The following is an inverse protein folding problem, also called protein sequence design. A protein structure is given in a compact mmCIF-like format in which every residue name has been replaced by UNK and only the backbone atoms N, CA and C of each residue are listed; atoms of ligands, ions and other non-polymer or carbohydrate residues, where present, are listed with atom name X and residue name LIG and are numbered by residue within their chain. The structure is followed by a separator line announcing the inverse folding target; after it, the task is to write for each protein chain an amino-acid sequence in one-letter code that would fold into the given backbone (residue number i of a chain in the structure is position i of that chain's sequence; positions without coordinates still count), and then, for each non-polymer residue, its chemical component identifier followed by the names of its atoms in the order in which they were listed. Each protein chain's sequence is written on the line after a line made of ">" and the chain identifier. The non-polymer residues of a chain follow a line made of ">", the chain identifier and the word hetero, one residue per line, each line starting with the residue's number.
data_IF_029370873789
#
_entry.id   IF_029370873789
#
_cell.length_a   1.000
_cell.length_b   1.000
_cell.length_c   1.000
_cell.angle_alpha   90.00
_cell.angle_beta   90.00
_cell.angle_gamma   90.00
#
_symmetry.space_group_name_H-M   'P 1'
#
loop_
_entity.id
_entity.type
_entity.pdbx_description
1 polymer ?
#
# COMPACT_ATOMS: atom_id res chain seq x y z
N UNK A 1 -18.58 2.41 -1.82
CA UNK A 1 -17.94 1.07 -2.16
C UNK A 1 -19.06 -0.33 -2.76
N UNK A 2 -20.14 -0.65 -1.46
CA UNK A 2 -20.92 -1.48 -2.23
C UNK A 2 -21.50 -1.13 -3.18
N UNK A 3 -21.26 0.04 -4.03
CA UNK A 3 -21.91 0.24 -5.78
C UNK A 3 -20.73 -0.53 -6.21
N UNK A 4 -19.29 -0.25 -5.98
CA UNK A 4 -18.22 -0.23 -7.20
C UNK A 4 -18.42 -1.80 -7.02
N UNK A 5 -18.34 -2.79 -5.95
CA UNK A 5 -18.14 -4.23 -5.49
C UNK A 5 -19.83 -4.53 -6.16
N UNK A 6 -20.63 -4.14 -6.71
CA UNK A 6 -22.25 -4.67 -7.18
C UNK A 6 -21.48 -4.14 -8.46
N UNK A 7 -20.97 -3.00 -9.18
CA UNK A 7 -20.63 -3.19 -10.43
C UNK A 7 -19.90 -4.27 -11.29
N UNK A 8 -18.60 -4.35 -10.19
CA UNK A 8 -17.70 -4.98 -10.43
C UNK A 8 -18.03 -6.53 -10.41
N UNK A 9 -19.14 -7.48 -9.43
CA UNK A 9 -19.57 -8.13 -10.11
C UNK A 9 -20.74 -8.50 -11.46
N UNK A 10 -21.60 -7.63 -11.14
CA UNK A 10 -22.60 -7.36 -12.82
C UNK A 10 -21.68 -7.62 -13.69
N UNK A 11 -20.83 -6.71 -13.89
CA UNK A 11 -20.19 -6.58 -15.08
C UNK A 11 -18.57 -7.68 -15.35
N UNK A 12 -17.97 -8.28 -14.25
CA UNK A 12 -17.12 -8.89 -14.25
C UNK A 12 -15.50 -7.92 -14.97
N UNK A 13 -15.73 -6.99 -14.35
CA UNK A 13 -14.78 -6.03 -13.85
C UNK A 13 -14.14 -6.10 -12.79
N UNK A 14 -12.62 -5.87 -13.25
CA UNK A 14 -11.45 -5.96 -11.98
C UNK A 14 -11.65 -4.10 -11.46
N UNK A 15 -11.80 -3.62 -9.82
CA UNK A 15 -11.76 -2.47 -9.81
C UNK A 15 -10.47 -2.39 -8.83
N UNK A 16 -9.96 -1.24 -9.04
CA UNK A 16 -8.44 -0.64 -8.19
C UNK A 16 -8.92 0.15 -7.72
N UNK A 17 -8.55 0.72 -6.59
CA UNK A 17 -8.86 2.01 -5.81
C UNK A 17 -7.06 2.04 -5.76
N UNK A 18 -6.91 3.07 -5.05
CA UNK A 18 -5.49 3.89 -4.90
C UNK A 18 -6.12 4.95 -3.34
N UNK A 19 -5.29 4.18 -2.26
CA UNK A 19 -5.46 5.07 -1.01
C UNK A 19 -4.51 5.94 -0.66
N UNK A 20 -4.48 6.92 -0.05
CA UNK A 20 -3.18 7.57 0.43
C UNK A 20 -3.04 7.10 1.86
N UNK A 21 -1.68 7.30 2.48
CA UNK A 21 -1.08 6.94 3.54
C UNK A 21 -1.65 8.24 4.62
N UNK A 22 -1.70 8.65 5.49
CA UNK A 22 -1.92 9.71 6.58
C UNK A 22 -1.04 8.87 7.77
N UNK A 23 -0.96 9.66 8.68
CA UNK A 23 -0.46 9.47 9.78
C UNK A 23 -1.61 9.60 11.09
N UNK A 24 -1.26 8.58 11.91
CA UNK A 24 -2.01 8.50 13.18
C UNK A 24 -1.21 9.11 13.97
N UNK A 25 -1.82 10.10 15.11
CA UNK A 25 -0.89 10.36 15.92
C UNK A 25 -1.66 9.98 17.45
N UNK A 26 -0.90 8.79 18.31
CA UNK A 26 -1.76 8.44 19.48
C UNK A 26 -1.05 10.06 20.80
N UNK A 27 -2.00 10.69 21.23
CA UNK A 27 -1.50 11.73 22.17
C UNK A 27 -1.64 11.12 23.73
N UNK A 28 -0.06 11.67 24.13
CA UNK A 28 -0.57 11.12 25.88
C UNK A 28 -1.67 11.79 26.84
N UNK A 29 -2.34 11.27 27.58
CA UNK A 29 -3.35 12.01 28.53
C UNK A 29 -2.63 12.84 29.52
N UNK A 30 -1.51 12.84 30.03
CA UNK A 30 -1.02 13.70 30.99
C UNK A 30 -0.73 15.31 30.31
N UNK A 31 0.09 15.53 29.16
CA UNK A 31 0.76 16.62 28.69
C UNK A 31 0.13 16.92 27.38
N UNK A 32 -0.77 16.16 26.57
CA UNK A 32 -1.11 16.28 25.46
C UNK A 32 0.19 15.89 23.89
N UNK A 33 1.15 15.84 24.62
CA UNK A 33 2.39 15.36 23.84
C UNK A 33 1.92 13.89 23.06
N UNK A 34 2.97 13.81 21.94
CA UNK A 34 2.76 12.68 20.83
C UNK A 34 3.28 11.51 21.76
N UNK A 35 3.02 10.11 22.23
CA UNK A 35 3.49 9.74 22.78
C UNK A 35 3.93 8.90 21.30
N UNK A 36 2.88 8.51 20.14
CA UNK A 36 3.16 7.75 19.05
C UNK A 36 2.66 8.04 17.90
N UNK A 37 3.62 7.73 17.11
CA UNK A 37 2.61 7.89 15.39
C UNK A 37 2.96 6.72 14.50
N UNK A 38 2.06 6.58 13.80
CA UNK A 38 2.04 5.10 12.70
C UNK A 38 1.20 5.58 11.57
N UNK A 39 1.89 5.03 10.41
CA UNK A 39 1.19 5.08 9.15
C UNK A 39 -0.03 4.37 8.89
N UNK A 40 -0.91 5.16 8.53
CA UNK A 40 -2.64 4.31 8.70
C UNK A 40 -2.94 4.72 7.07
N UNK A 41 -3.79 3.60 6.90
CA UNK A 41 -4.32 4.10 5.25
C UNK A 41 -5.73 5.25 5.31
N UNK A 42 -5.93 6.49 4.52
CA UNK A 42 -6.28 7.58 4.80
C UNK A 42 -8.02 7.53 5.11
N UNK A 43 -8.57 6.20 4.28
CA UNK A 43 -10.10 6.14 4.03
C UNK A 43 -10.17 5.16 5.59
N UNK A 44 -9.34 4.99 6.39
CA UNK A 44 -9.56 4.27 7.66
C UNK A 44 -10.16 2.95 7.78
N UNK A 45 -10.35 1.71 8.70
CA UNK A 45 -10.59 0.64 8.81
C UNK A 45 -11.48 0.20 7.93
N UNK A 46 -12.51 0.97 8.34
CA UNK A 46 -13.75 0.48 8.07
C UNK A 46 -14.12 0.44 6.06
N UNK A 47 -13.12 0.72 5.48
CA UNK A 47 -12.80 0.44 4.14
C UNK A 47 -12.12 -0.80 3.76
N UNK A 48 -10.83 -1.28 4.73
CA UNK A 48 -10.18 -2.27 4.74
C UNK A 48 -10.97 -4.03 5.06
N UNK A 49 -11.79 -3.81 5.29
CA UNK A 49 -13.14 -4.78 5.43
C UNK A 49 -13.26 -5.31 4.32
N UNK A 50 -13.99 -4.03 3.32
CA UNK A 50 -15.12 -4.62 1.95
C UNK A 50 -13.23 -5.06 1.27
N UNK A 51 -12.36 -4.92 0.97
CA UNK A 51 -11.16 -5.04 0.18
C UNK A 51 -10.74 -6.31 0.43
N UNK A 52 -11.02 -7.09 -0.85
CA UNK A 52 -10.37 -8.39 -0.05
C UNK A 52 -9.00 -8.96 -0.77
N UNK A 53 -8.27 -7.70 -1.66
CA UNK A 53 -6.71 -7.71 -1.69
C UNK A 53 -6.40 -6.07 -1.28
N UNK A 54 -5.43 -6.52 -0.66
CA UNK A 54 -4.07 -4.87 -0.49
C UNK A 54 -2.96 -5.21 -0.63
N UNK A 55 -2.53 -4.07 -1.13
CA UNK A 55 -1.33 -3.72 -1.83
C UNK A 55 -0.90 -2.49 -1.06
N UNK A 56 0.59 -2.33 -0.34
CA UNK A 56 1.43 -1.57 0.21
C UNK A 56 2.76 -0.65 -1.25
N UNK A 57 2.51 0.30 -1.39
CA UNK A 57 3.98 0.56 -1.87
C UNK A 57 4.61 1.45 -0.72
N UNK A 58 5.76 1.40 -1.73
CA UNK A 58 6.80 2.16 -1.03
C UNK A 58 8.49 2.31 -1.21
N UNK A 59 8.93 3.49 -1.35
CA UNK A 59 10.08 2.75 -1.82
C UNK A 59 11.32 1.97 -0.76
N UNK A 60 11.66 1.41 -1.69
CA UNK A 60 13.44 0.25 -1.22
C UNK A 60 14.02 1.47 -0.30
N UNK A 61 14.60 0.53 0.77
CA UNK A 61 15.72 1.35 1.88
C UNK A 61 16.86 1.43 0.82
N UNK A 62 17.28 2.49 1.65
CA UNK A 62 19.08 3.42 0.89
C UNK A 62 19.98 1.69 0.90
N UNK A 63 20.00 0.99 1.67
CA UNK A 63 20.61 -0.40 1.83
C UNK A 63 20.66 -1.09 0.86
N UNK A 64 19.34 -1.48 -0.23
CA UNK A 64 19.61 -1.66 -1.06
C UNK A 64 18.74 -1.01 -2.50
N UNK A 65 19.13 -0.13 -2.74
CA UNK A 65 19.26 1.09 -3.89
C UNK A 65 20.32 0.84 -4.31
N UNK A 66 21.51 0.62 -3.32
CA UNK A 66 23.09 0.76 -3.56
C UNK A 66 23.46 -0.60 -4.53
N UNK A 67 22.26 -1.22 -4.97
CA UNK A 67 22.67 -2.58 -5.75
C UNK A 67 22.21 -2.35 -7.48
N UNK A 68 21.78 -1.39 -7.51
CA UNK A 68 21.23 -1.12 -8.59
C UNK A 68 21.68 0.81 -9.30
N UNK A 69 22.84 0.54 -10.16
CA UNK A 69 23.13 1.74 -10.57
C UNK A 69 22.20 2.45 -11.34
N UNK A 70 21.06 2.23 -11.07
CA UNK A 70 20.10 3.00 -11.87
C UNK A 70 18.47 3.30 -10.55
N UNK A 71 18.17 4.32 -10.47
CA UNK A 71 16.89 4.71 -10.16
C UNK A 71 16.47 4.29 -9.18
N UNK A 72 15.92 4.72 -7.70
CA UNK A 72 15.81 4.00 -6.42
C UNK A 72 14.64 2.79 -6.75
N UNK A 73 14.62 1.58 -6.66
CA UNK A 73 13.88 0.88 -6.62
C UNK A 73 12.64 1.23 -5.24
N UNK A 74 11.34 0.55 -6.12
CA UNK A 74 9.93 0.62 -5.13
C UNK A 74 10.33 -1.01 -4.69
N UNK A 75 9.17 -1.03 -3.40
CA UNK A 75 8.55 -1.78 -2.86
C UNK A 75 7.34 -2.04 -2.82
N UNK A 76 6.92 -3.46 -3.27
CA UNK A 76 5.26 -3.86 -3.04
C UNK A 76 5.16 -4.83 -1.68
N UNK A 77 4.14 -5.00 -1.24
CA UNK A 77 3.85 -5.73 -0.34
C UNK A 77 2.44 -6.19 -0.08
N UNK A 78 2.12 -7.40 0.00
CA UNK A 78 0.95 -7.75 0.07
C UNK A 78 0.61 -8.10 1.18
N UNK A 79 -0.35 -6.90 2.16
CA UNK A 79 -0.71 -6.71 2.96
C UNK A 79 -2.12 -7.74 3.77
N UNK A 80 -2.82 -7.89 2.46
CA UNK A 80 -4.22 -8.50 2.74
C UNK A 80 -4.09 -9.16 1.33
N UNK A 81 -4.56 -10.45 1.98
CA UNK A 81 -5.21 -11.13 0.31
C UNK A 81 -6.03 -12.11 0.92
N UNK A 82 -7.27 -12.83 0.26
CA UNK A 82 -7.80 -13.93 0.35
C UNK A 82 -7.24 -15.64 -0.05
N UNK A 83 -6.48 -15.03 -0.80
CA UNK A 83 -5.72 -16.24 -1.33
C UNK A 83 -4.01 -16.30 -1.61
N UNK A 84 -3.65 -15.44 -1.51
CA UNK A 84 -2.24 -15.19 -1.63
C UNK A 84 -1.49 -15.02 0.08
N UNK A 85 -0.19 -15.38 0.52
CA UNK A 85 0.44 -15.17 1.41
C UNK A 85 1.24 -13.85 1.35
N UNK A 86 1.29 -13.20 2.84
CA UNK A 86 1.98 -11.75 2.50
C UNK A 86 3.28 -12.54 1.94
N UNK A 87 3.85 -11.21 0.99
CA UNK A 87 4.44 -11.83 0.18
C UNK A 87 5.26 -10.05 -0.23
N UNK A 88 6.30 -9.80 -0.54
CA UNK A 88 6.90 -8.99 -0.63
C UNK A 88 7.55 -8.33 -2.50
N UNK A 89 7.79 -7.97 -3.58
CA UNK A 89 8.23 -7.55 -4.63
C UNK A 89 9.15 -6.03 -5.03
N UNK A 90 10.19 -6.71 -5.43
CA UNK A 90 10.53 -5.15 -5.66
C UNK A 90 10.00 -4.56 -7.39
N UNK A 91 10.39 -3.71 -7.84
CA UNK A 91 10.27 -3.50 -9.01
C UNK A 91 10.66 -2.14 -9.58
N UNK A 92 10.94 -1.44 -10.39
CA UNK A 92 11.26 0.13 -10.90
C UNK A 92 10.52 0.62 -11.75
N UNK A 93 10.25 2.10 -11.97
CA UNK A 93 9.52 2.58 -13.24
C UNK A 93 10.56 3.44 -13.99
N UNK A 94 10.11 3.07 -15.42
CA UNK A 94 11.20 3.60 -16.36
C UNK A 94 9.86 4.34 -16.91
N UNK A 95 10.11 5.09 -17.97
CA UNK A 95 9.89 5.96 -19.22
C UNK A 95 8.44 4.94 -19.47
N UNK A 96 8.85 3.89 -19.56
CA UNK A 96 7.56 2.70 -20.30
C UNK A 96 6.66 2.23 -19.06
N UNK A 97 7.00 2.58 -18.07
CA UNK A 97 6.08 2.14 -16.95
C UNK A 97 7.15 1.30 -15.90
N UNK A 98 6.20 -0.16 -14.77
CA UNK A 98 6.53 -0.51 -13.99
C UNK A 98 7.70 -1.85 -14.77
N UNK A 99 9.04 -2.17 -14.71
CA UNK A 99 9.85 -2.98 -14.79
C UNK A 99 10.27 -3.80 -13.97
N UNK A 100 10.59 -4.88 -13.71
CA UNK A 100 11.24 -5.82 -13.02
C UNK A 100 12.87 -4.93 -12.31
N UNK A 101 13.23 -5.20 -11.41
CA UNK A 101 14.59 -4.94 -11.20
C UNK A 101 15.42 -6.11 -11.12
N UNK A 102 15.96 -5.94 -12.63
CA UNK A 102 17.16 -6.72 -13.53
C UNK A 102 18.57 -6.53 -13.01
#
# INVERSE_FOLDING_TARGET
>A
MLDLQSLSSKFNIAVIVTNHLTTFLEFSHEDGSVSKGFLVPSLGDSFTHLVGNRLMLGCAPPTLSNICHRETPYLLMITKSSVLPEASAMFQIEDGGIRDVT
#
